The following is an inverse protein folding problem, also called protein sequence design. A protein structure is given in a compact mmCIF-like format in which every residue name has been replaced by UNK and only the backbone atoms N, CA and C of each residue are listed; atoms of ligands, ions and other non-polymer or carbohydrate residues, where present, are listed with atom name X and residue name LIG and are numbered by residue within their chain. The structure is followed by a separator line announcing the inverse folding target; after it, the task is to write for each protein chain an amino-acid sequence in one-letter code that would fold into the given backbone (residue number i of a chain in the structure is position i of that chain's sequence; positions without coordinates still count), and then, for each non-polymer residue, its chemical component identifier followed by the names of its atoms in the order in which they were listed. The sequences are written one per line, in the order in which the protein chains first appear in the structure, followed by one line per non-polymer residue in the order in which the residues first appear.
data_IF_867085988699
#
_entry.id   IF_867085988699
#
_cell.length_a   1.000
_cell.length_b   1.000
_cell.length_c   1.000
_cell.angle_alpha   90.00
_cell.angle_beta   90.00
_cell.angle_gamma   90.00
#
_symmetry.space_group_name_H-M   'P 1'
#
loop_
_entity.id
_entity.type
_entity.pdbx_description
1 polymer ?
#
# COMPACT_ATOMS: atom_id res chain seq x y z
N UNK A 1 -63.00 15.69 30.36
CA UNK A 1 -61.60 15.56 30.83
C UNK A 1 -60.39 14.34 30.14
N UNK A 2 -59.38 15.61 29.22
CA UNK A 2 -58.14 14.72 29.32
C UNK A 2 -58.65 12.90 28.66
N UNK A 3 -57.88 12.53 27.05
CA UNK A 3 -56.65 12.15 26.73
C UNK A 3 -56.62 12.45 25.49
N UNK A 4 -56.16 14.05 25.26
CA UNK A 4 -55.61 14.06 23.79
C UNK A 4 -54.28 13.59 24.00
N UNK A 5 -53.46 13.40 22.88
CA UNK A 5 -52.34 13.45 22.88
C UNK A 5 -50.73 12.88 23.30
N UNK A 6 -51.59 11.53 22.77
CA UNK A 6 -50.63 10.64 23.12
C UNK A 6 -50.24 9.39 22.28
N UNK A 7 -50.05 9.31 20.72
CA UNK A 7 -48.84 8.74 20.60
C UNK A 7 -48.21 9.21 19.42
N UNK A 8 -48.03 10.60 19.02
CA UNK A 8 -46.97 10.89 17.83
C UNK A 8 -45.67 11.48 18.17
N UNK A 9 -45.16 10.32 19.04
CA UNK A 9 -43.36 10.91 19.60
C UNK A 9 -43.20 9.42 19.26
N UNK A 10 -43.19 8.70 17.96
CA UNK A 10 -42.42 7.49 17.63
C UNK A 10 -41.69 8.10 16.37
N UNK A 11 -41.53 9.28 15.82
CA UNK A 11 -41.45 9.15 14.33
C UNK A 11 -39.68 10.12 14.16
N UNK A 12 -38.81 9.46 15.20
CA UNK A 12 -37.82 10.49 15.07
C UNK A 12 -36.42 9.55 15.26
N UNK A 13 -36.63 8.09 14.98
CA UNK A 13 -35.51 7.66 14.83
C UNK A 13 -35.63 6.83 13.11
N UNK A 14 -35.71 7.39 12.55
CA UNK A 14 -35.07 7.40 11.25
C UNK A 14 -34.56 8.30 10.42
N UNK A 15 -33.23 8.39 10.93
CA UNK A 15 -32.45 9.06 10.35
C UNK A 15 -32.01 8.47 9.31
N UNK A 16 -32.40 8.81 7.60
CA UNK A 16 -31.62 7.60 6.58
C UNK A 16 -30.28 8.12 6.96
N UNK A 17 -29.77 6.52 7.17
CA UNK A 17 -28.24 6.21 7.34
C UNK A 17 -27.94 6.74 6.32
N UNK A 18 -27.07 8.02 6.12
CA UNK A 18 -26.13 9.05 4.97
C UNK A 18 -25.70 8.13 4.01
N UNK A 19 -26.22 7.31 3.49
CA UNK A 19 -25.38 6.37 2.14
C UNK A 19 -24.16 7.06 2.27
N UNK A 20 -22.97 6.66 2.77
CA UNK A 20 -21.57 7.23 2.87
C UNK A 20 -21.14 6.30 1.21
N UNK A 21 -20.97 7.82 0.89
CA UNK A 21 -20.52 7.37 -0.86
C UNK A 21 -19.19 6.68 -0.66
N UNK A 22 -19.37 5.75 -1.26
CA UNK A 22 -17.56 4.92 -0.86
C UNK A 22 -16.44 5.80 -1.46
N UNK A 23 -15.80 6.15 -0.74
CA UNK A 23 -14.49 6.60 -0.85
C UNK A 23 -13.86 6.01 -2.41
N UNK A 24 -14.41 6.78 -3.55
CA UNK A 24 -13.76 6.46 -4.77
C UNK A 24 -12.80 7.55 -5.32
N UNK A 25 -12.62 8.63 -4.60
CA UNK A 25 -11.49 9.48 -5.59
C UNK A 25 -10.38 9.66 -3.96
N UNK A 26 -9.31 9.59 -4.95
CA UNK A 26 -8.16 10.23 -3.89
C UNK A 26 -7.90 11.64 -4.72
N UNK A 27 -6.89 12.60 -4.08
CA UNK A 27 -6.72 13.79 -4.72
C UNK A 27 -5.27 14.16 -4.02
N UNK A 28 -4.48 14.70 -4.82
CA UNK A 28 -2.83 15.55 -4.33
C UNK A 28 -2.68 16.51 -4.93
N UNK A 29 -1.63 17.22 -4.44
CA UNK A 29 -1.07 18.27 -5.32
C UNK A 29 0.51 18.02 -5.10
N UNK A 30 1.40 18.35 -6.12
CA UNK A 30 2.69 17.99 -5.95
C UNK A 30 3.23 19.10 -5.46
N UNK A 31 4.26 19.83 -4.93
CA UNK A 31 5.12 20.95 -5.10
C UNK A 31 5.47 21.61 -6.44
N UNK A 32 5.61 20.82 -7.34
CA UNK A 32 5.34 21.19 -8.56
C UNK A 32 4.42 21.95 -9.05
N UNK A 33 2.83 21.73 -8.64
CA UNK A 33 1.35 22.70 -8.75
C UNK A 33 0.83 21.32 -9.67
N UNK A 34 1.66 20.15 -9.46
CA UNK A 34 0.42 19.66 -10.59
C UNK A 34 -0.26 18.57 -10.02
N UNK A 35 -1.67 18.81 -10.35
CA UNK A 35 -3.06 18.25 -9.62
C UNK A 35 -2.81 16.43 -10.02
N UNK A 36 -3.39 15.86 -9.15
CA UNK A 36 -3.27 14.49 -9.51
C UNK A 36 -4.49 14.07 -8.84
N UNK A 37 -5.15 13.12 -9.55
CA UNK A 37 -6.54 12.58 -8.90
C UNK A 37 -6.46 11.07 -9.54
N UNK A 38 -6.92 10.64 -8.54
CA UNK A 38 -7.41 8.89 -8.60
C UNK A 38 -9.10 8.94 -8.42
N UNK A 39 -9.50 8.12 -9.75
CA UNK A 39 -10.80 7.98 -9.73
C UNK A 39 -11.18 6.78 -10.03
N UNK A 40 -11.58 6.03 -9.56
CA UNK A 40 -12.60 4.99 -10.54
C UNK A 40 -11.29 4.46 -10.93
N UNK A 41 -10.50 4.11 -10.54
CA UNK A 41 -8.80 3.27 -11.21
C UNK A 41 -8.52 3.88 -11.82
N UNK A 42 -8.05 5.02 -12.19
CA UNK A 42 -7.94 5.99 -13.23
C UNK A 42 -6.98 7.21 -12.88
N UNK A 43 -5.93 7.56 -12.71
CA UNK A 43 -5.18 8.51 -12.39
C UNK A 43 -5.33 9.47 -13.83
N UNK A 44 -5.35 10.36 -13.26
CA UNK A 44 -5.32 11.73 -13.76
C UNK A 44 -4.80 13.00 -13.76
N UNK A 45 -3.52 13.48 -14.26
CA UNK A 45 -2.65 14.27 -13.61
C UNK A 45 -2.92 15.62 -14.23
N UNK A 46 -3.17 16.79 -14.12
CA UNK A 46 -3.70 17.87 -14.64
C UNK A 46 -4.64 18.21 -15.65
N UNK A 47 -6.00 17.12 -15.55
CA UNK A 47 -7.24 16.84 -16.24
C UNK A 47 -6.88 15.66 -17.28
N UNK A 48 -5.48 15.60 -17.49
CA UNK A 48 -5.26 14.45 -18.57
C UNK A 48 -5.47 12.94 -17.81
N UNK A 49 -6.26 12.16 -18.50
CA UNK A 49 -5.80 10.79 -18.10
C UNK A 49 -4.79 10.07 -18.26
N UNK A 50 -4.14 9.69 -17.61
CA UNK A 50 -2.64 9.23 -18.05
C UNK A 50 -2.19 7.43 -17.76
N UNK A 51 -2.92 6.93 -16.67
CA UNK A 51 -3.31 5.38 -16.55
C UNK A 51 -4.91 4.68 -16.35
N UNK A 52 -4.89 4.17 -16.66
CA UNK A 52 -6.20 3.29 -16.44
C UNK A 52 -6.01 2.06 -16.10
N UNK A 53 -6.25 1.22 -14.71
CA UNK A 53 -5.99 0.20 -14.18
C UNK A 53 -7.09 -0.56 -15.01
N UNK A 54 -7.09 -2.25 -14.90
CA UNK A 54 -7.99 -3.21 -15.49
C UNK A 54 -8.97 -3.43 -14.80
N UNK A 55 -8.88 -3.29 -13.72
CA UNK A 55 -9.79 -3.67 -12.50
C UNK A 55 -9.41 -2.48 -11.45
N UNK A 56 -10.73 -1.59 -10.97
CA UNK A 56 -10.35 -1.08 -10.17
C UNK A 56 -10.61 -1.56 -8.20
N UNK A 57 -8.95 -2.03 -8.01
CA UNK A 57 -8.70 -2.68 -6.91
C UNK A 57 -7.84 -1.88 -5.75
N UNK A 58 -8.23 -0.37 -6.05
CA UNK A 58 -7.50 0.33 -4.64
C UNK A 58 -8.30 0.31 -3.96
N UNK A 59 -7.18 0.49 -2.92
CA UNK A 59 -7.77 0.51 -1.22
C UNK A 59 -7.76 2.45 -1.42
N UNK A 60 -8.79 3.17 -1.59
CA UNK A 60 -8.61 4.17 -1.19
C UNK A 60 -8.60 5.06 0.23
N UNK A 61 -9.12 4.26 1.33
CA UNK A 61 -8.69 4.80 2.45
C UNK A 61 -7.34 4.49 3.07
N UNK A 62 -6.77 3.59 2.13
CA UNK A 62 -4.68 3.79 2.64
C UNK A 62 -4.76 4.87 2.68
N UNK A 63 -3.94 5.26 3.90
CA UNK A 63 -3.17 6.29 4.25
C UNK A 63 -1.59 5.85 3.85
N UNK A 64 -1.18 4.74 3.06
CA UNK A 64 -0.01 4.31 2.05
C UNK A 64 -0.31 5.17 0.79
N UNK A 65 -1.66 5.34 0.32
CA UNK A 65 -2.10 6.32 -0.65
C UNK A 65 -1.16 7.51 -0.64
N UNK A 66 -0.49 8.41 -1.40
CA UNK A 66 0.48 9.22 -0.89
C UNK A 66 1.65 10.11 -2.21
N UNK A 67 1.31 11.09 -2.28
CA UNK A 67 2.80 11.22 -2.91
C UNK A 67 4.41 11.59 -2.04
N UNK A 68 5.50 10.74 -2.50
CA UNK A 68 6.12 11.29 -1.87
C UNK A 68 7.27 11.91 -3.07
N UNK A 69 7.93 13.03 -2.95
CA UNK A 69 8.94 13.66 -3.58
C UNK A 69 10.11 13.97 -3.16
N UNK A 70 11.06 13.56 -4.13
CA UNK A 70 12.52 13.68 -3.82
C UNK A 70 13.33 13.64 -5.02
N UNK A 71 14.43 14.45 -4.67
CA UNK A 71 15.98 14.76 -5.83
C UNK A 71 14.58 15.45 -7.28
N UNK A 72 13.26 16.10 -6.76
CA UNK A 72 12.42 16.97 -7.57
C UNK A 72 11.45 15.58 -8.43
N UNK A 73 11.45 14.44 -8.39
CA UNK A 73 11.10 13.36 -9.12
C UNK A 73 9.49 13.31 -8.01
N UNK A 74 8.20 13.49 -8.62
CA UNK A 74 7.45 13.30 -7.54
C UNK A 74 6.68 11.51 -7.92
N UNK A 75 6.55 10.89 -6.74
CA UNK A 75 6.02 9.52 -6.53
C UNK A 75 4.55 9.13 -6.16
N UNK A 76 3.81 8.75 -6.77
CA UNK A 76 2.52 8.63 -6.76
C UNK A 76 2.78 7.05 -6.17
N UNK A 77 2.12 6.81 -4.33
CA UNK A 77 2.09 5.29 -4.34
C UNK A 77 0.40 5.27 -4.05
N UNK A 78 -0.01 3.66 -4.76
CA UNK A 78 -1.58 3.58 -4.68
C UNK A 78 -1.08 2.22 -4.39
N UNK A 79 -1.68 1.90 -2.69
CA UNK A 79 -1.82 0.72 -2.18
C UNK A 79 -3.59 -0.35 -3.02
N UNK A 80 -3.48 -1.46 -3.54
CA UNK A 80 -3.93 -2.52 -4.14
C UNK A 80 -4.11 -3.59 -3.50
N UNK A 81 -5.39 -3.96 -3.56
CA UNK A 81 -6.25 -5.68 -2.89
C UNK A 81 -5.20 -6.94 -3.96
N UNK A 82 -4.53 -8.05 -3.51
CA UNK A 82 -4.17 -8.77 -4.37
C UNK A 82 -4.19 -10.19 -3.72
N UNK A 83 -5.74 -10.48 -3.34
CA UNK A 83 -6.04 -11.29 -2.80
C UNK A 83 -6.03 -12.61 -3.37
N UNK A 84 -5.29 -13.73 -2.67
CA UNK A 84 -5.13 -13.89 -1.35
C UNK A 84 -3.80 -13.77 -0.85
N UNK A 85 -3.17 -12.94 -1.41
CA UNK A 85 -1.57 -12.59 -1.00
C UNK A 85 -2.17 -11.15 -0.37
N UNK A 86 -0.88 -10.63 0.14
CA UNK A 86 -0.63 -9.50 0.72
C UNK A 86 -0.82 -8.42 0.03
N UNK A 87 -1.75 -7.22 0.11
CA UNK A 87 -1.93 -6.43 -1.02
C UNK A 87 -0.91 -5.60 -0.99
N UNK A 88 -0.66 -5.16 -2.55
CA UNK A 88 0.52 -4.00 -2.96
C UNK A 88 0.22 -3.05 -3.03
N UNK A 89 1.39 -2.54 -3.40
CA UNK A 89 1.86 -1.16 -3.67
C UNK A 89 2.70 -0.89 -4.74
N UNK A 90 1.50 0.17 -5.84
CA UNK A 90 2.35 0.34 -7.02
C UNK A 90 2.74 1.80 -6.99
N UNK A 91 3.82 2.33 -7.29
CA UNK A 91 4.23 3.38 -7.28
C UNK A 91 4.38 3.81 -9.00
N UNK A 92 3.81 4.60 -8.78
CA UNK A 92 3.78 5.49 -10.15
C UNK A 92 5.14 6.85 -10.30
N UNK A 93 5.63 7.10 -11.75
CA UNK A 93 5.91 8.45 -11.61
C UNK A 93 5.78 9.23 -12.26
N UNK A 94 5.24 10.74 -11.42
CA UNK A 94 4.38 11.67 -11.91
C UNK A 94 5.75 12.57 -12.87
N UNK A 95 5.88 12.29 -14.31
CA UNK A 95 6.49 13.09 -15.37
C UNK A 95 5.74 13.77 -16.54
N UNK A 96 5.93 15.23 -16.78
CA UNK A 96 5.61 15.52 -17.89
C UNK A 96 3.60 15.69 -17.71
N UNK A 97 3.01 15.64 -16.72
CA UNK A 97 1.94 15.58 -16.73
C UNK A 97 1.23 13.66 -17.46
N UNK A 98 2.37 13.05 -17.46
CA UNK A 98 2.19 11.24 -17.52
C UNK A 98 2.06 10.49 -15.83
N UNK A 99 1.75 9.63 -15.67
CA UNK A 99 1.94 8.47 -14.57
C UNK A 99 2.16 7.04 -15.51
N UNK A 100 3.05 7.02 -15.55
CA UNK A 100 4.41 5.72 -15.53
C UNK A 100 4.14 4.76 -14.37
N UNK A 101 3.92 3.57 -14.24
CA UNK A 101 3.79 2.74 -13.48
C UNK A 101 5.66 2.28 -13.67
N UNK A 102 6.14 2.22 -12.00
CA UNK A 102 7.75 1.89 -12.12
C UNK A 102 8.03 0.54 -11.57
N UNK A 103 7.29 0.42 -10.12
CA UNK A 103 7.38 -0.70 -10.09
C UNK A 103 6.32 -1.26 -8.91
N UNK A 104 5.73 -2.37 -8.74
CA UNK A 104 5.50 -2.81 -7.70
C UNK A 104 5.80 -3.82 -6.52
N UNK A 105 5.37 -3.45 -4.60
CA UNK A 105 6.28 -3.70 -3.71
C UNK A 105 5.41 -4.45 -3.33
N UNK A 106 5.34 -5.31 -2.12
CA UNK A 106 4.20 -5.60 -0.55
C UNK A 106 3.74 -4.46 -0.09
N UNK A 107 2.65 -4.10 -0.05
CA UNK A 107 1.92 -2.98 0.85
C UNK A 107 2.52 -2.69 2.12
N UNK A 108 3.35 -1.72 2.76
CA UNK A 108 4.09 -1.69 3.59
C UNK A 108 3.80 0.06 4.06
N UNK A 109 3.89 0.37 5.32
CA UNK A 109 4.14 2.00 5.54
C UNK A 109 5.79 2.41 4.88
N UNK A 110 5.12 3.52 4.19
CA UNK A 110 6.40 4.26 3.77
C UNK A 110 7.17 5.03 4.96
N UNK A 111 8.46 5.24 5.03
CA UNK A 111 8.88 5.47 6.20
C UNK A 111 10.40 5.36 6.20
N UNK A 112 11.01 6.18 7.10
CA UNK A 112 12.58 6.16 7.48
C UNK A 112 12.27 4.87 8.57
N UNK A 113 12.62 3.84 8.28
CA UNK A 113 12.65 2.59 9.09
C UNK A 113 14.34 2.33 9.96
N UNK A 114 15.05 2.28 9.58
CA UNK A 114 16.77 2.46 9.95
C UNK A 114 17.66 3.98 10.25
N UNK A 115 17.02 4.88 10.39
CA UNK A 115 17.34 5.88 10.61
C UNK A 115 17.52 6.88 10.04
N UNK A 116 18.02 6.37 8.91
CA UNK A 116 19.15 7.24 8.08
C UNK A 116 19.06 8.87 6.96
N UNK A 117 17.26 8.65 7.18
CA UNK A 117 16.39 9.98 6.59
C UNK A 117 16.30 9.61 5.22
N UNK A 118 16.01 8.18 5.08
CA UNK A 118 15.39 8.31 3.52
C UNK A 118 14.28 7.36 3.96
N UNK A 119 13.34 6.88 2.93
CA UNK A 119 12.00 6.29 2.95
C UNK A 119 11.93 5.11 2.69
N UNK A 120 11.88 4.00 3.36
CA UNK A 120 11.52 2.49 2.91
C UNK A 120 10.28 2.58 2.70
N UNK A 121 10.53 1.40 1.80
CA UNK A 121 8.90 0.08 2.11
C UNK A 121 9.15 -0.99 1.07
N UNK A 122 8.46 -1.53 1.30
CA UNK A 122 8.23 -3.46 0.76
C UNK A 122 8.28 -3.99 2.09
N UNK A 123 8.42 -5.68 1.54
CA UNK A 123 8.45 -6.28 2.54
C UNK A 123 8.41 -7.82 2.03
N UNK A 124 7.81 -8.58 2.81
CA UNK A 124 7.57 -10.01 2.13
C UNK A 124 5.62 -10.61 2.36
N UNK A 125 5.76 -11.40 1.28
CA UNK A 125 4.61 -12.34 1.19
C UNK A 125 4.08 -13.06 3.02
N UNK A 126 3.06 -13.69 2.81
CA UNK A 126 2.71 -14.33 4.25
C UNK A 126 3.21 -15.46 3.38
N UNK A 127 3.93 -16.54 4.38
CA UNK A 127 4.39 -17.90 3.97
C UNK A 127 3.24 -18.74 4.11
N UNK A 128 3.19 -19.76 3.06
CA UNK A 128 2.44 -20.45 3.24
C UNK A 128 2.48 -21.85 4.15
N UNK A 129 1.59 -22.41 4.22
CA UNK A 129 1.36 -22.92 5.23
C UNK A 129 2.08 -24.55 5.28
N UNK A 130 3.47 -25.04 5.86
CA UNK A 130 4.30 -25.73 5.46
C UNK A 130 3.27 -27.21 6.59
N UNK A 131 3.26 -28.17 6.71
CA UNK A 131 3.21 -29.59 6.95
C UNK A 131 3.77 -29.98 8.95
N UNK A 132 5.00 -29.34 8.39
CA UNK A 132 5.50 -29.48 9.50
C UNK A 132 5.67 -28.35 11.05
N UNK A 133 5.37 -28.93 11.64
CA UNK A 133 5.37 -28.22 12.61
C UNK A 133 6.45 -26.81 13.20
N UNK A 134 8.05 -27.04 12.96
CA UNK A 134 8.94 -26.62 12.83
C UNK A 134 9.44 -25.72 12.10
N UNK A 135 9.09 -26.21 10.34
CA UNK A 135 9.77 -25.78 9.64
C UNK A 135 8.61 -24.91 8.62
N UNK A 136 9.14 -24.03 7.87
CA UNK A 136 8.43 -23.41 6.60
C UNK A 136 9.02 -22.89 5.61
N UNK A 137 8.49 -22.64 4.11
CA UNK A 137 8.67 -22.08 3.46
C UNK A 137 9.10 -20.98 3.49
N UNK A 138 10.70 -20.58 3.12
CA UNK A 138 11.11 -19.23 3.03
C UNK A 138 10.78 -18.17 1.99
N UNK A 139 10.35 -17.14 2.29
CA UNK A 139 9.58 -15.84 1.72
C UNK A 139 10.72 -14.62 2.05
N UNK A 140 11.56 -14.68 0.48
CA UNK A 140 12.43 -13.40 0.53
C UNK A 140 11.55 -11.95 1.01
N UNK A 141 12.35 -10.95 1.86
CA UNK A 141 11.47 -9.72 1.81
C UNK A 141 12.79 -9.45 0.46
N UNK A 142 11.99 -8.01 0.55
CA UNK A 142 12.15 -6.78 -0.38
C UNK A 142 11.90 -6.00 0.01
N UNK A 143 12.89 -5.06 -0.21
CA UNK A 143 12.88 -2.83 0.36
C UNK A 143 13.38 -2.28 -0.68
N UNK A 144 12.70 -1.34 -0.60
CA UNK A 144 13.41 -0.12 -1.66
C UNK A 144 13.30 0.94 -0.87
N UNK A 145 14.20 1.94 -0.81
CA UNK A 145 14.51 3.29 -0.40
C UNK A 145 14.80 4.68 -1.49
N UNK A 146 13.93 5.72 -1.27
CA UNK A 146 13.49 6.82 -2.00
C UNK A 146 15.07 7.86 -1.97
N UNK A 147 16.01 7.92 -3.07
CA UNK A 147 17.18 8.30 -2.87
C UNK A 147 17.30 9.17 -3.97
N UNK A 148 18.18 10.53 -3.78
CA UNK A 148 18.03 10.63 -5.06
C UNK A 148 17.00 11.28 -6.37
N UNK A 149 15.76 11.00 -6.10
CA UNK A 149 14.89 10.76 -6.90
C UNK A 149 14.57 9.70 -7.52
N UNK A 150 15.19 8.58 -7.16
CA UNK A 150 15.15 7.51 -7.55
C UNK A 150 14.49 6.26 -6.27
N UNK A 151 14.02 5.33 -7.13
CA UNK A 151 13.34 4.29 -5.94
C UNK A 151 15.06 2.80 -6.64
N UNK A 152 15.23 2.60 -5.37
CA UNK A 152 16.40 1.82 -5.58
C UNK A 152 16.22 0.64 -4.42
N UNK A 153 17.04 -0.70 -4.76
CA UNK A 153 16.90 -1.55 -4.08
C UNK A 153 17.72 -0.71 -2.53
N UNK A 154 17.30 -1.68 -1.30
CA UNK A 154 18.00 -1.98 -0.66
C UNK A 154 18.47 -2.83 0.05
N UNK A 155 20.17 -3.09 -0.40
CA UNK A 155 20.29 -4.66 0.36
C UNK A 155 20.64 -4.53 1.89
N UNK A 156 20.67 -3.62 2.46
CA UNK A 156 21.12 -3.87 3.70
C UNK A 156 20.08 -4.18 4.94
N UNK A 157 18.97 -3.43 4.52
CA UNK A 157 17.72 -3.42 5.51
C UNK A 157 17.08 -4.47 4.59
N UNK A 158 17.09 -4.81 4.02
CA UNK A 158 16.30 -6.32 3.39
C UNK A 158 17.09 -7.38 4.11
N UNK A 159 18.17 -7.86 3.84
CA UNK A 159 19.21 -8.24 4.39
C UNK A 159 18.62 -8.78 6.22
N UNK A 160 18.58 -7.58 6.83
CA UNK A 160 18.18 -7.02 7.96
C UNK A 160 16.91 -7.55 8.83
N UNK A 161 15.71 -7.52 7.44
CA UNK A 161 14.65 -7.93 7.63
C UNK A 161 14.34 -9.45 7.90
N UNK A 162 14.92 -9.96 6.28
CA UNK A 162 14.73 -11.68 6.35
C UNK A 162 15.63 -12.14 7.23
N UNK A 163 16.45 -11.82 7.69
CA UNK A 163 17.19 -12.44 9.13
C UNK A 163 16.18 -12.21 10.42
N UNK A 164 15.35 -11.29 10.38
CA UNK A 164 14.73 -11.13 11.39
C UNK A 164 13.36 -11.64 11.22
N UNK A 165 12.77 -11.75 9.88
CA UNK A 165 11.67 -12.62 9.69
C UNK A 165 11.70 -14.33 9.89
N UNK A 166 12.83 -14.75 9.00
CA UNK A 166 12.84 -15.95 8.12
C UNK A 166 13.99 -16.74 9.38
N UNK A 167 14.45 -15.74 9.75
CA UNK A 167 16.15 -16.66 10.72
C UNK A 167 17.18 -16.83 9.99
N UNK A 168 17.35 -16.53 8.71
CA UNK A 168 18.25 -16.69 7.87
C UNK A 168 18.23 -15.90 6.65
N UNK A 169 18.73 -15.06 6.01
CA UNK A 169 18.97 -14.34 5.10
C UNK A 169 19.77 -15.36 3.53
N UNK A 170 18.72 -15.43 2.71
CA UNK A 170 19.24 -16.86 1.32
C UNK A 170 19.34 -15.61 0.28
N UNK A 171 20.51 -15.06 -0.22
CA UNK A 171 20.74 -14.54 -1.34
C UNK A 171 19.75 -15.01 -3.05
N UNK A 172 19.50 -14.33 -3.54
CA UNK A 172 18.99 -15.55 -4.71
C UNK A 172 17.94 -16.83 -4.63
N UNK A 173 17.47 -16.78 -3.62
CA UNK A 173 16.73 -17.76 -3.16
C UNK A 173 15.53 -17.60 -4.45
N UNK A 174 15.49 -18.98 -5.32
CA UNK A 174 14.09 -19.19 -5.99
C UNK A 174 13.73 -20.42 -5.53
N UNK A 175 12.57 -20.48 -5.96
CA UNK A 175 11.73 -21.94 -5.84
C UNK A 175 11.39 -21.89 -4.41
N UNK A 176 11.30 -23.30 -3.82
CA UNK A 176 10.94 -23.43 -2.45
C UNK A 176 11.79 -23.92 -1.63
N UNK A 177 11.87 -23.11 -1.20
CA UNK A 177 13.16 -23.54 -0.16
C UNK A 177 12.55 -23.41 1.52
N UNK A 178 12.93 -24.94 1.94
CA UNK A 178 12.70 -25.08 3.22
C UNK A 178 13.57 -24.42 4.31
N UNK A 179 12.97 -23.66 5.53
CA UNK A 179 13.89 -23.39 6.38
C UNK A 179 13.11 -23.75 7.70
N UNK A 180 14.01 -23.32 9.57
CA UNK A 180 13.52 -23.91 10.49
C UNK A 180 12.59 -22.70 10.32
N UNK A 181 11.71 -23.19 11.55
CA UNK A 181 10.18 -21.94 11.45
C UNK A 181 11.03 -21.44 13.23
N UNK A 182 11.11 -19.56 12.53
CA UNK A 182 11.84 -18.56 13.31
C UNK A 182 11.13 -18.86 15.15
N UNK A 183 11.61 -18.88 16.50
CA UNK A 183 11.17 -18.41 17.55
C UNK A 183 10.84 -16.83 17.56
N UNK A 184 9.18 -17.18 17.66
CA UNK A 184 8.73 -15.80 18.30
C UNK A 184 7.90 -15.27 16.43
N UNK A 185 7.60 -15.97 15.26
CA UNK A 185 6.48 -15.51 14.50
C UNK A 185 5.24 -16.01 14.75
N UNK A 186 4.75 -15.26 15.00
CA UNK A 186 2.79 -15.98 15.26
C UNK A 186 2.63 -16.72 14.38
#
# INVERSE_FOLDING_TARGET
MRLRLRHLLFLFIGLPALAQKPDDNLHFTSTKQQKIAVYKGTIIVNGNKTFKFATDNIVYKSKRNRLVEDGGNVFLFLEVTDNPNKNKLIVFGINNSVADSLMTAIASDIKDFDHDELLEFGGSEQPETYPAADSMYYVPSKFYEIKKGRLEFDPVYTEKIDKKVNGVYIPGATGEKVIPKPKGRP
#
